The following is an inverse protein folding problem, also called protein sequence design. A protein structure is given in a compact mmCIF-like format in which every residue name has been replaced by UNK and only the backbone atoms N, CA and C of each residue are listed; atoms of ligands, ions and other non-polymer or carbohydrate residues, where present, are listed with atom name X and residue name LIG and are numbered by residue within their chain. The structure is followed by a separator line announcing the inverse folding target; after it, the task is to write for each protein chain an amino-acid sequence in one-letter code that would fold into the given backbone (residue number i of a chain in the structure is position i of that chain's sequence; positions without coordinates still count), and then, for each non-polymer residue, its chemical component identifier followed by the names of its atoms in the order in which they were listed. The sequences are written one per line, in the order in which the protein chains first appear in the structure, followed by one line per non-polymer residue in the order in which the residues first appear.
data_IF_713869834457
#
_entry.id   IF_713869834457
#
_cell.length_a   1.000
_cell.length_b   1.000
_cell.length_c   1.000
_cell.angle_alpha   90.00
_cell.angle_beta   90.00
_cell.angle_gamma   90.00
#
_symmetry.space_group_name_H-M   'P 1'
#
loop_
_entity.id
_entity.type
_entity.pdbx_description
1 polymer ?
#
# COMPACT_ATOMS: atom_id res chain seq x y z
N UNK A 1 -24.16 -20.48 -20.52
CA UNK A 1 -23.25 -20.41 -19.68
C UNK A 1 -23.08 -22.29 -19.07
N UNK A 2 -21.89 -23.02 -19.13
CA UNK A 2 -22.19 -23.98 -18.60
C UNK A 2 -21.53 -23.84 -16.81
N UNK A 3 -21.96 -24.75 -15.98
CA UNK A 3 -21.47 -24.95 -14.87
C UNK A 3 -19.68 -24.78 -14.56
N UNK A 4 -19.20 -25.79 -15.64
CA UNK A 4 -17.84 -25.69 -15.71
C UNK A 4 -17.19 -24.22 -16.24
N UNK A 5 -17.79 -23.30 -17.15
CA UNK A 5 -17.35 -21.93 -17.73
C UNK A 5 -16.88 -21.29 -16.03
N UNK A 6 -18.18 -21.10 -15.37
CA UNK A 6 -18.37 -20.21 -14.69
C UNK A 6 -17.19 -20.58 -13.37
N UNK A 7 -16.90 -21.98 -12.89
CA UNK A 7 -15.92 -22.17 -12.10
C UNK A 7 -14.77 -22.05 -12.77
N UNK A 8 -14.09 -22.31 -14.29
CA UNK A 8 -13.01 -21.74 -14.59
C UNK A 8 -12.67 -20.23 -14.27
N UNK A 9 -13.69 -19.46 -14.41
CA UNK A 9 -13.63 -18.29 -14.33
C UNK A 9 -13.70 -17.62 -13.23
N UNK A 10 -14.08 -18.12 -12.58
CA UNK A 10 -13.88 -17.87 -10.83
C UNK A 10 -12.78 -18.08 -9.96
N UNK A 11 -12.10 -19.41 -10.71
CA UNK A 11 -10.33 -19.84 -10.48
C UNK A 11 -9.90 -18.91 -10.60
N UNK A 12 -9.80 -18.40 -12.22
CA UNK A 12 -9.33 -17.59 -12.51
C UNK A 12 -9.09 -16.12 -11.75
N UNK A 13 -10.46 -15.83 -11.37
CA UNK A 13 -10.53 -14.69 -10.63
C UNK A 13 -9.73 -14.51 -9.36
N UNK A 14 -9.90 -16.18 -8.84
CA UNK A 14 -9.04 -16.26 -6.71
C UNK A 14 -7.74 -16.05 -7.67
N UNK A 15 -7.26 -17.02 -8.75
CA UNK A 15 -5.41 -16.48 -8.87
C UNK A 15 -4.85 -15.37 -8.78
N UNK A 16 -5.73 -14.82 -9.35
CA UNK A 16 -5.25 -13.23 -9.39
C UNK A 16 -5.45 -12.15 -8.36
N UNK A 17 -6.61 -12.74 -7.68
CA UNK A 17 -6.37 -12.27 -5.89
C UNK A 17 -5.75 -12.61 -4.94
N UNK A 18 -5.70 -14.03 -5.04
CA UNK A 18 -4.35 -14.75 -4.41
C UNK A 18 -2.63 -13.99 -4.60
N UNK A 19 -2.54 -13.58 -5.80
CA UNK A 19 -1.46 -12.96 -6.30
C UNK A 19 -1.41 -11.34 -6.04
N UNK A 20 -2.40 -10.69 -5.70
CA UNK A 20 -2.61 -9.46 -5.57
C UNK A 20 -2.19 -9.72 -4.17
N UNK A 21 -2.90 -10.25 -3.08
CA UNK A 21 -2.52 -10.31 -1.65
C UNK A 21 -1.84 -10.25 -1.72
N UNK A 22 -0.81 -11.26 -1.92
CA UNK A 22 0.74 -11.94 -1.50
C UNK A 22 1.69 -10.64 -1.78
N UNK A 23 1.44 -10.48 -3.38
CA UNK A 23 2.27 -8.72 -3.46
C UNK A 23 2.19 -7.62 -2.68
N UNK A 24 1.12 -7.55 -2.38
CA UNK A 24 0.47 -6.80 -1.27
C UNK A 24 1.02 -6.99 -0.18
N UNK A 25 1.00 -7.79 0.47
CA UNK A 25 1.43 -8.29 1.85
C UNK A 25 2.97 -8.25 1.91
N UNK A 26 3.64 -8.39 0.95
CA UNK A 26 5.29 -8.87 0.67
C UNK A 26 5.75 -7.35 0.37
N UNK A 27 5.34 -6.83 -0.12
CA UNK A 27 5.54 -5.20 -0.53
C UNK A 27 5.23 -3.64 0.20
N UNK A 28 3.99 -4.01 1.09
CA UNK A 28 3.84 -3.19 1.59
C UNK A 28 4.06 -2.90 2.87
N UNK A 29 4.45 -4.04 3.84
CA UNK A 29 4.74 -4.39 4.99
C UNK A 29 6.12 -3.57 5.02
N UNK A 30 6.92 -3.91 4.69
CA UNK A 30 8.28 -3.27 4.44
C UNK A 30 8.39 -1.28 4.35
N UNK A 31 7.70 -1.42 2.72
CA UNK A 31 7.63 -0.09 2.37
C UNK A 31 6.30 0.75 3.57
N UNK A 32 5.74 0.13 4.42
CA UNK A 32 5.45 0.83 5.36
C UNK A 32 6.07 1.43 6.59
N UNK A 33 6.86 0.06 6.15
CA UNK A 33 7.91 0.22 7.49
C UNK A 33 8.83 1.74 6.97
N UNK A 34 9.18 1.56 6.51
CA UNK A 34 10.19 2.51 6.13
C UNK A 34 9.71 4.08 5.86
N UNK A 35 8.15 4.23 5.36
CA UNK A 35 7.13 5.15 5.52
C UNK A 35 6.96 5.33 7.04
N UNK A 36 7.00 4.98 7.58
CA UNK A 36 6.51 5.20 9.45
C UNK A 36 7.71 5.78 9.50
N UNK A 37 8.98 5.81 9.66
CA UNK A 37 10.20 5.90 9.96
C UNK A 37 10.53 7.82 9.46
N UNK A 38 9.97 7.82 8.33
CA UNK A 38 9.58 9.05 7.91
C UNK A 38 8.52 9.75 8.38
N UNK A 39 7.59 9.19 9.19
CA UNK A 39 6.38 9.69 9.28
C UNK A 39 6.54 10.38 11.14
N UNK A 40 7.74 9.14 11.48
CA UNK A 40 8.49 9.44 13.11
C UNK A 40 9.99 10.51 12.78
N UNK A 41 10.07 11.21 12.02
CA UNK A 41 11.24 11.76 11.27
C UNK A 41 11.29 13.39 12.31
N UNK A 42 12.34 13.37 12.56
CA UNK A 42 12.99 14.89 13.29
C UNK A 42 12.73 15.89 12.03
N UNK A 43 13.18 15.69 11.08
CA UNK A 43 12.84 16.49 10.03
C UNK A 43 11.58 16.87 9.75
N UNK A 44 11.09 18.35 10.41
CA UNK A 44 9.53 18.53 9.72
C UNK A 44 9.00 18.59 8.10
N UNK A 45 10.15 19.12 7.28
CA UNK A 45 9.59 19.04 6.03
C UNK A 45 9.22 17.15 5.65
N UNK A 46 10.26 16.09 5.93
CA UNK A 46 10.28 14.76 5.65
C UNK A 46 8.54 14.44 6.44
N UNK A 47 8.54 14.40 7.71
CA UNK A 47 6.97 14.18 8.33
C UNK A 47 5.72 14.84 8.05
N UNK A 48 5.95 16.12 7.30
CA UNK A 48 4.82 16.75 6.95
C UNK A 48 4.16 16.12 5.62
N UNK A 49 5.31 15.53 4.69
CA UNK A 49 5.52 14.78 2.89
C UNK A 49 4.60 13.89 3.49
N UNK A 50 5.37 13.25 4.70
CA UNK A 50 4.95 11.92 4.41
C UNK A 50 3.21 11.80 5.28
N UNK A 51 3.58 12.51 6.51
CA UNK A 51 2.13 12.73 6.84
C UNK A 51 0.74 13.16 5.58
N UNK A 52 1.00 13.93 5.00
CA UNK A 52 0.25 14.25 3.91
C UNK A 52 -0.17 12.87 2.83
N UNK A 53 0.98 12.12 2.41
CA UNK A 53 0.72 11.23 1.82
C UNK A 53 0.21 10.51 2.33
N UNK A 54 0.30 9.60 3.86
CA UNK A 54 -0.42 8.62 4.88
C UNK A 54 -2.12 9.28 4.93
N UNK A 55 -2.26 11.05 4.69
CA UNK A 55 -3.52 11.01 4.88
C UNK A 55 -4.75 11.38 3.40
N UNK A 56 -3.85 11.46 2.33
CA UNK A 56 -4.02 11.42 0.89
C UNK A 56 -4.87 9.98 0.67
N UNK A 57 -4.01 9.03 1.52
CA UNK A 57 -4.43 7.61 1.22
C UNK A 57 -5.15 6.96 1.56
N UNK A 58 -5.53 7.44 3.49
CA UNK A 58 -6.71 7.03 4.14
C UNK A 58 -7.52 7.52 3.52
N UNK A 59 -7.63 8.19 3.46
CA UNK A 59 -9.19 9.35 3.12
C UNK A 59 -9.48 9.38 1.71
N UNK A 60 -8.44 8.77 0.51
CA UNK A 60 -9.77 8.36 -0.35
C UNK A 60 -10.03 7.06 -0.51
N UNK A 61 -10.90 6.94 -1.82
CA UNK A 61 -11.24 5.76 -2.14
C UNK A 61 -10.17 4.72 -2.86
N UNK A 62 -9.93 3.67 -2.31
CA UNK A 62 -9.40 2.62 -3.19
C UNK A 62 -9.72 2.66 -4.70
N UNK A 63 -10.91 2.74 -4.95
CA UNK A 63 -11.00 2.03 -6.77
C UNK A 63 -10.34 3.20 -7.45
N UNK A 64 -10.59 4.62 -6.56
CA UNK A 64 -10.25 6.12 -7.50
C UNK A 64 -8.78 6.05 -7.70
N UNK A 65 -8.10 5.54 -6.70
CA UNK A 65 -6.33 5.01 -6.60
C UNK A 65 -6.27 4.71 -7.93
N UNK A 66 -6.57 3.49 -7.70
CA UNK A 66 -6.50 2.46 -8.79
C UNK A 66 -7.14 2.74 -10.25
N UNK A 67 -7.60 3.42 -11.01
CA UNK A 67 -7.43 4.19 -11.68
C UNK A 67 -7.18 5.13 -12.08
N UNK A 68 -6.54 6.35 -11.11
CA UNK A 68 -5.38 7.15 -11.38
C UNK A 68 -4.14 6.41 -11.80
N UNK A 69 -3.65 5.26 -11.29
CA UNK A 69 -2.60 4.23 -11.38
C UNK A 69 -2.38 3.68 -13.01
N UNK A 70 -3.65 3.50 -13.27
CA UNK A 70 -4.51 2.62 -14.58
C UNK A 70 -4.14 3.60 -15.29
N UNK A 71 -4.69 5.01 -15.58
CA UNK A 71 -5.05 5.96 -16.27
C UNK A 71 -4.40 7.14 -16.68
N UNK A 72 -3.48 7.24 -15.31
CA UNK A 72 -2.91 8.24 -14.88
C UNK A 72 -1.73 8.46 -16.03
N UNK A 73 -0.98 7.45 -16.14
CA UNK A 73 0.24 7.33 -17.50
C UNK A 73 -0.30 7.76 -18.58
N UNK A 74 -1.06 7.34 -19.92
CA UNK A 74 -1.47 7.84 -20.53
C UNK A 74 -2.22 8.98 -20.58
N UNK A 75 -2.89 9.37 -19.91
CA UNK A 75 -3.54 10.56 -19.63
C UNK A 75 -2.51 12.38 -19.63
N UNK A 76 -2.29 11.91 -18.78
CA UNK A 76 -0.86 12.70 -18.15
C UNK A 76 0.42 12.59 -19.45
N UNK A 77 1.03 11.68 -19.25
CA UNK A 77 2.37 11.10 -19.75
C UNK A 77 2.41 11.50 -21.62
N UNK A 78 0.81 10.74 -21.12
CA UNK A 78 0.63 9.93 -23.05
C UNK A 78 1.36 8.60 -23.76
N UNK A 79 1.47 8.34 -22.38
CA UNK A 79 2.14 6.43 -22.56
C UNK A 79 1.58 5.49 -22.93
N UNK A 80 1.75 4.71 -24.07
CA UNK A 80 0.70 3.84 -24.05
C UNK A 80 1.21 2.67 -23.14
N UNK A 81 0.00 1.72 -22.37
CA UNK A 81 0.32 1.06 -21.45
C UNK A 81 0.09 0.18 -22.17
N UNK A 82 0.67 -1.27 -22.04
CA UNK A 82 -0.03 -2.30 -23.07
C UNK A 82 -1.30 -3.39 -21.66
N UNK A 83 -1.63 -4.39 -22.14
CA UNK A 83 -2.77 -5.16 -21.62
C UNK A 83 -2.09 -5.75 -20.01
N UNK A 84 -1.14 -5.96 -20.08
CA UNK A 84 -0.46 -6.73 -18.97
C UNK A 84 -0.11 -5.85 -17.52
N UNK A 85 -0.11 -4.11 -18.10
CA UNK A 85 -0.10 -3.35 -17.23
C UNK A 85 -1.42 -3.30 -15.87
N UNK A 86 -2.21 -3.48 -16.62
CA UNK A 86 -3.42 -3.76 -15.96
C UNK A 86 -3.04 -4.36 -13.98
N UNK A 87 -2.48 -5.62 -14.25
CA UNK A 87 -2.24 -6.17 -13.40
C UNK A 87 -0.89 -5.41 -12.21
N UNK A 88 0.13 -4.77 -13.37
CA UNK A 88 0.59 -4.14 -12.37
C UNK A 88 0.20 -2.59 -11.90
N UNK A 89 -0.56 -2.39 -12.43
CA UNK A 89 -1.28 -1.07 -11.88
C UNK A 89 -2.20 -1.65 -10.13
N UNK A 90 -2.95 -2.55 -10.69
CA UNK A 90 -3.60 -2.90 -9.33
C UNK A 90 -2.19 -3.60 -8.24
N UNK A 91 -1.11 -4.32 -8.39
CA UNK A 91 -0.25 -4.08 -7.69
C UNK A 91 0.39 -3.43 -6.96
N UNK A 92 1.06 -1.90 -7.81
CA UNK A 92 1.10 -0.84 -7.30
C UNK A 92 0.26 0.23 -6.34
N UNK A 93 -1.32 0.25 -7.21
CA UNK A 93 -2.05 0.72 -6.13
C UNK A 93 -2.16 -0.06 -4.77
N UNK A 94 -2.47 -1.15 -4.95
CA UNK A 94 -2.74 -2.28 -3.71
C UNK A 94 -1.58 -1.83 -2.62
N UNK A 95 -0.11 -1.99 -3.00
CA UNK A 95 1.34 -1.76 -2.20
C UNK A 95 0.81 -0.24 -1.83
N UNK A 96 0.79 0.52 -2.80
CA UNK A 96 0.91 2.00 -2.10
C UNK A 96 -0.10 2.43 -0.95
N UNK A 97 -1.28 1.89 -1.13
CA UNK A 97 -2.49 2.49 -0.54
C UNK A 97 -1.99 1.51 1.02
N UNK A 98 -1.76 0.39 0.74
CA UNK A 98 -1.73 -0.39 2.20
C UNK A 98 -0.63 -0.09 2.93
N UNK A 99 0.84 0.34 1.92
CA UNK A 99 1.69 0.83 2.72
C UNK A 99 1.59 2.39 3.69
N UNK A 100 0.21 2.98 3.22
CA UNK A 100 0.32 3.98 4.48
C UNK A 100 -0.53 3.91 5.55
N UNK A 101 -1.57 2.40 5.26
CA UNK A 101 -2.27 2.23 6.54
C UNK A 101 -1.32 1.63 7.46
N UNK A 102 -0.24 0.67 7.16
CA UNK A 102 0.53 0.23 7.60
C UNK A 102 1.92 0.64 8.31
N UNK A 103 2.31 1.98 7.68
CA UNK A 103 3.12 2.85 8.28
C UNK A 103 2.34 3.75 9.15
N UNK A 104 0.89 3.80 9.31
CA UNK A 104 0.19 4.58 10.64
C UNK A 104 0.15 3.15 11.81
N UNK A 105 -0.34 2.01 10.99
CA UNK A 105 -0.21 0.99 12.25
C UNK A 105 1.05 0.82 13.26
N UNK A 106 2.58 0.60 12.36
CA UNK A 106 3.65 0.66 12.73
C UNK A 106 4.08 2.01 13.80
N UNK A 107 3.67 3.21 13.13
CA UNK A 107 3.97 4.50 14.21
C UNK A 107 3.23 4.28 15.47
N UNK A 108 1.51 4.13 15.02
CA UNK A 108 0.97 4.20 16.34
C UNK A 108 1.60 3.46 17.53
N UNK A 109 1.61 1.73 17.00
CA UNK A 109 2.45 0.69 17.68
C UNK A 109 3.84 1.40 18.56
N UNK A 110 4.84 1.59 17.85
CA UNK A 110 6.06 2.19 18.42
C UNK A 110 5.59 3.51 19.08
N UNK A 111 5.14 4.20 18.97
CA UNK A 111 4.73 5.75 19.56
C UNK A 111 3.58 5.34 20.73
N UNK A 112 2.94 4.09 21.09
CA UNK A 112 2.20 4.04 21.91
C UNK A 112 3.06 3.22 23.26
N UNK A 113 4.24 2.91 23.04
CA UNK A 113 4.94 1.66 23.90
C UNK A 113 5.36 2.93 25.09
N UNK A 114 4.82 2.71 26.62
CA UNK A 114 5.38 3.36 27.43
C UNK A 114 6.61 3.94 27.58
N UNK A 115 7.19 4.73 27.98
CA UNK A 115 8.71 5.65 28.15
C UNK A 115 9.16 4.35 28.90
N UNK A 116 8.45 3.27 29.75
CA UNK A 116 9.63 2.50 31.48
C UNK A 116 10.11 1.28 30.43
N UNK A 117 9.52 1.08 29.01
CA UNK A 117 9.31 0.20 28.41
C UNK A 117 10.97 0.17 27.50
N UNK A 118 11.07 1.56 26.90
CA UNK A 118 12.36 1.93 26.46
C UNK A 118 13.66 1.70 27.66
N UNK A 119 13.56 2.29 28.83
CA UNK A 119 14.16 2.25 29.94
C UNK A 119 14.23 1.19 30.34
N UNK A 120 13.75 -0.15 30.41
CA UNK A 120 13.80 -0.80 31.01
C UNK A 120 14.87 -1.64 29.81
N UNK A 121 14.18 -1.92 28.44
CA UNK A 121 15.31 -2.38 26.93
C UNK A 121 16.53 -2.04 27.26
N UNK A 122 16.93 -0.62 27.85
CA UNK A 122 18.20 0.12 27.74
C UNK A 122 19.14 -0.28 29.19
N UNK A 123 18.56 -1.16 30.10
CA UNK A 123 19.47 -1.69 30.97
C UNK A 123 19.98 -3.07 31.14
N UNK A 124 18.92 -3.94 29.56
CA UNK A 124 19.25 -5.12 29.56
C UNK A 124 20.64 -4.83 27.94
#
# INVERSE_FOLDING_TARGET
MTLTKIFSQLAGGMWISIQIFFVTLIFSLPLGLFISFGRMSKNPVIRTIVKFYISVMRGTPLMLQLMVVYFGPYYLFKIKVGNNYRLWAAFIGFVVNYAAYFAEIYRSGIQSMPVGQYEAAKLL
#
